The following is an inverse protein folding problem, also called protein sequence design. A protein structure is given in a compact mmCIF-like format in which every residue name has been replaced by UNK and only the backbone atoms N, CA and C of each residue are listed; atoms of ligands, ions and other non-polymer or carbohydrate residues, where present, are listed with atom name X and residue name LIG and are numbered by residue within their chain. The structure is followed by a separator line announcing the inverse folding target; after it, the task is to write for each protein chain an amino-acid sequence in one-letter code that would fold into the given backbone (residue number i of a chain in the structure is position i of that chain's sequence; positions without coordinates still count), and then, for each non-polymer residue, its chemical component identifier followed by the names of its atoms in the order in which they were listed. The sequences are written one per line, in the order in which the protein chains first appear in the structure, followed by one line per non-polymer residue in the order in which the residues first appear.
data_IF_782017454046
#
_entry.id   IF_782017454046
#
_cell.length_a   1.000
_cell.length_b   1.000
_cell.length_c   1.000
_cell.angle_alpha   90.00
_cell.angle_beta   90.00
_cell.angle_gamma   90.00
#
_symmetry.space_group_name_H-M   'P 1'
#
loop_
_entity.id
_entity.type
_entity.pdbx_description
1 polymer ?
#
# COMPACT_ATOMS: atom_id res chain seq x y z
N UNK A 1 31.46 11.51 18.54
CA UNK A 1 32.66 10.53 17.35
C UNK A 1 33.18 9.78 18.36
N UNK A 2 32.71 8.17 18.24
CA UNK A 2 33.15 6.99 18.21
C UNK A 2 32.44 5.82 17.29
N UNK A 3 33.52 6.17 16.25
CA UNK A 3 33.78 5.14 15.25
C UNK A 3 34.20 3.38 15.67
N UNK A 4 33.21 2.92 16.03
CA UNK A 4 33.93 0.98 16.38
C UNK A 4 33.94 0.69 14.93
N UNK A 5 35.45 0.63 14.34
CA UNK A 5 35.51 -0.51 13.11
C UNK A 5 34.99 -1.91 13.53
N UNK A 6 34.62 -2.54 12.38
CA UNK A 6 33.93 -3.88 12.20
C UNK A 6 34.83 -4.74 12.12
N UNK A 7 34.39 -5.36 13.84
CA UNK A 7 34.45 -7.06 13.65
C UNK A 7 34.07 -7.68 12.85
N UNK A 8 34.55 -9.26 12.51
CA UNK A 8 34.19 -9.68 11.49
C UNK A 8 32.74 -10.27 12.01
N UNK A 9 32.10 -9.90 12.43
CA UNK A 9 30.24 -10.86 12.83
C UNK A 9 29.91 -10.01 11.62
N UNK A 10 29.43 -10.79 11.00
CA UNK A 10 27.76 -11.05 10.35
C UNK A 10 27.00 -10.06 11.05
N UNK A 11 26.02 -9.02 10.22
CA UNK A 11 25.23 -8.42 11.21
C UNK A 11 24.02 -9.44 11.41
N UNK A 12 23.22 -9.64 12.60
CA UNK A 12 21.92 -10.30 13.04
C UNK A 12 21.21 -10.12 12.24
N UNK A 13 21.14 -11.84 12.11
CA UNK A 13 19.98 -12.37 10.75
C UNK A 13 18.58 -11.06 10.86
N UNK A 14 17.93 -10.27 10.12
CA UNK A 14 17.06 -9.98 10.08
C UNK A 14 15.81 -10.67 10.64
N UNK A 15 14.77 -10.12 11.75
CA UNK A 15 14.05 -11.26 12.48
C UNK A 15 13.07 -11.22 11.31
N UNK A 16 12.42 -12.47 11.51
CA UNK A 16 11.46 -13.09 10.85
C UNK A 16 10.10 -12.25 10.70
N UNK A 17 9.43 -11.42 9.62
CA UNK A 17 8.60 -10.85 9.68
C UNK A 17 7.70 -11.87 8.40
N UNK A 18 6.28 -11.81 9.01
CA UNK A 18 4.74 -12.01 7.96
C UNK A 18 4.36 -10.76 6.91
N UNK A 19 4.51 -10.59 6.17
CA UNK A 19 3.95 -9.40 5.08
C UNK A 19 2.45 -10.03 4.97
N UNK A 20 1.39 -8.95 5.30
CA UNK A 20 -0.20 -9.35 5.08
C UNK A 20 -0.78 -8.16 4.02
N UNK A 21 -1.24 -8.64 3.60
CA UNK A 21 -1.92 -7.70 1.74
C UNK A 21 -3.57 -8.11 1.89
N UNK A 22 -3.78 -6.64 2.38
CA UNK A 22 -5.45 -6.94 2.64
C UNK A 22 -5.56 -5.84 1.46
N UNK A 23 -6.72 -5.75 1.22
CA UNK A 23 -7.16 -4.63 -0.33
C UNK A 23 -6.70 -3.20 -0.08
N UNK A 24 -7.15 -2.83 1.12
CA UNK A 24 -6.38 -1.28 1.34
C UNK A 24 -5.57 -1.07 2.61
N UNK A 25 -4.86 -1.91 3.04
CA UNK A 25 -3.79 -1.97 3.97
C UNK A 25 -2.50 -3.10 3.81
N UNK A 26 -1.66 -2.98 4.32
CA UNK A 26 -0.49 -3.69 3.71
C UNK A 26 0.01 -3.74 5.57
N UNK A 27 0.43 -4.96 6.25
CA UNK A 27 1.03 -5.34 7.31
C UNK A 27 2.00 -5.93 7.57
N UNK A 28 3.17 -5.86 8.32
CA UNK A 28 4.37 -6.05 8.80
C UNK A 28 4.24 -6.46 10.10
N UNK A 29 4.12 -8.15 10.64
CA UNK A 29 4.13 -8.49 11.38
C UNK A 29 5.13 -9.07 12.02
N UNK A 30 5.72 -9.40 13.21
CA UNK A 30 6.78 -10.43 13.81
C UNK A 30 6.47 -11.65 13.48
N UNK A 31 6.92 -12.36 13.44
CA UNK A 31 6.73 -14.12 13.03
C UNK A 31 5.81 -15.11 14.01
N UNK A 32 6.29 -14.67 15.45
CA UNK A 32 6.55 -15.54 16.13
C UNK A 32 5.32 -15.15 17.26
N UNK A 33 5.26 -13.93 17.61
CA UNK A 33 4.61 -12.88 18.54
C UNK A 33 3.84 -12.54 18.02
N UNK A 34 3.43 -12.41 16.81
CA UNK A 34 2.08 -11.53 16.18
C UNK A 34 2.10 -10.48 16.04
N UNK A 35 3.17 -9.87 16.65
CA UNK A 35 3.18 -8.09 16.79
C UNK A 35 3.25 -7.49 15.54
N UNK A 36 2.26 -6.59 15.66
CA UNK A 36 2.07 -5.69 14.29
C UNK A 36 3.32 -4.73 14.33
N UNK A 37 4.36 -4.74 13.64
CA UNK A 37 5.20 -3.89 13.51
C UNK A 37 5.46 -2.80 12.41
N UNK A 38 4.26 -2.88 11.97
CA UNK A 38 4.21 -1.78 10.65
C UNK A 38 2.73 -2.19 10.30
N UNK A 39 1.85 -1.23 10.37
CA UNK A 39 0.42 -1.08 9.14
C UNK A 39 0.79 0.04 8.06
N UNK A 40 0.86 -0.08 6.99
CA UNK A 40 0.72 0.97 5.58
C UNK A 40 -0.53 0.97 4.86
N UNK A 41 -1.25 2.00 4.70
CA UNK A 41 -2.32 2.21 4.26
C UNK A 41 -1.88 1.97 2.42
N UNK A 42 -2.76 0.93 1.68
CA UNK A 42 -2.31 1.38 0.24
C UNK A 42 -2.42 2.66 -0.87
N UNK A 43 -3.52 3.47 0.16
CA UNK A 43 -3.43 4.77 -0.65
C UNK A 43 -2.27 5.73 -0.64
N UNK A 44 -1.27 5.48 0.45
CA UNK A 44 -0.46 6.68 0.90
C UNK A 44 1.01 5.39 0.29
N UNK A 45 0.78 4.78 -0.73
CA UNK A 45 2.01 3.78 -1.02
C UNK A 45 2.28 4.87 -2.34
N UNK A 46 3.67 5.29 -2.42
CA UNK A 46 3.73 6.08 -3.92
C UNK A 46 4.81 5.26 -5.27
N UNK A 47 5.38 4.04 -4.19
CA UNK A 47 6.21 3.33 -5.26
C UNK A 47 6.59 2.34 -4.52
N UNK A 48 6.52 1.02 -5.53
CA UNK A 48 7.03 -0.15 -4.81
C UNK A 48 8.06 -0.80 -5.75
N UNK A 49 8.63 -1.50 -5.38
CA UNK A 49 9.84 -2.71 -6.75
C UNK A 49 10.23 -3.71 -6.12
N UNK A 50 10.96 -5.10 -6.73
CA UNK A 50 11.49 -5.86 -6.63
C UNK A 50 13.27 -4.77 -7.14
N UNK A 51 13.82 -5.09 -6.22
CA UNK A 51 15.63 -4.59 -6.47
C UNK A 51 16.47 -4.92 -6.89
N UNK A 52 17.39 -4.96 -7.55
CA UNK A 52 18.71 -5.89 -8.50
C UNK A 52 18.65 -6.96 -8.27
N UNK A 53 18.46 -7.73 -6.59
CA UNK A 53 18.32 -8.77 -6.00
C UNK A 53 16.62 -9.39 -5.90
N UNK A 54 16.62 -10.10 -6.66
CA UNK A 54 15.37 -10.67 -6.90
C UNK A 54 14.09 -11.22 -5.42
N UNK A 55 15.20 -11.11 -4.84
CA UNK A 55 14.33 -11.64 -2.63
C UNK A 55 14.24 -9.96 -2.29
N UNK A 56 15.19 -8.55 -2.68
CA UNK A 56 15.10 -7.28 -2.01
C UNK A 56 14.01 -6.54 -2.82
N UNK A 57 12.72 -7.01 -2.03
CA UNK A 57 11.24 -5.89 -2.19
C UNK A 57 11.84 -4.40 -1.29
N UNK A 58 11.18 -3.52 -1.54
CA UNK A 58 11.16 -2.51 -1.65
C UNK A 58 9.68 -1.62 -1.86
N UNK A 59 9.22 -0.90 -0.85
CA UNK A 59 7.85 0.11 -0.98
C UNK A 59 8.06 1.61 -0.20
N UNK A 60 7.57 2.90 -0.68
CA UNK A 60 7.87 3.88 -0.50
C UNK A 60 6.66 4.48 0.06
N UNK A 61 6.27 5.19 1.21
CA UNK A 61 5.13 5.15 1.78
C UNK A 61 4.91 7.34 2.19
N UNK A 62 4.26 7.82 1.90
CA UNK A 62 3.66 9.12 1.88
C UNK A 62 3.32 9.26 3.30
N UNK A 63 3.99 9.13 4.27
CA UNK A 63 3.96 9.27 5.74
C UNK A 63 3.16 10.82 6.33
N UNK A 64 3.76 12.22 5.50
CA UNK A 64 3.24 13.37 5.82
C UNK A 64 3.67 13.68 4.23
N UNK A 65 2.94 15.36 3.97
CA UNK A 65 3.08 15.76 2.99
C UNK A 65 4.80 16.18 2.59
N UNK A 66 5.67 16.20 1.48
CA UNK A 66 7.40 16.21 2.15
C UNK A 66 7.92 14.86 2.33
N UNK A 67 7.51 14.34 2.92
CA UNK A 67 7.93 12.91 4.10
C UNK A 67 7.31 11.64 3.64
N UNK A 68 8.84 11.14 3.50
CA UNK A 68 8.69 9.29 2.82
C UNK A 68 9.31 8.73 3.20
N UNK A 69 8.84 7.43 3.78
CA UNK A 69 9.41 6.02 4.33
C UNK A 69 9.64 4.82 3.43
N UNK A 70 10.72 4.54 3.26
CA UNK A 70 10.56 3.20 2.53
C UNK A 70 10.87 2.77 3.77
N UNK A 71 10.42 1.24 3.04
CA UNK A 71 10.71 0.02 3.45
C UNK A 71 10.86 -1.41 3.10
N UNK A 72 12.11 -1.57 3.72
CA UNK A 72 12.65 -3.18 2.90
C UNK A 72 12.28 -4.37 2.86
N UNK A 73 11.69 -5.20 2.53
CA UNK A 73 11.71 -7.13 2.54
C UNK A 73 12.51 -7.85 2.00
N UNK A 74 13.09 -8.34 2.78
CA UNK A 74 13.46 -9.90 2.31
C UNK A 74 13.21 -11.11 2.37
N UNK A 75 12.52 -11.53 0.76
CA UNK A 75 11.31 -12.43 0.42
C UNK A 75 12.21 -13.83 -0.05
N UNK A 76 11.88 -14.61 0.73
CA UNK A 76 13.13 -15.99 0.56
C UNK A 76 11.45 -16.86 -0.28
N UNK A 77 11.24 -17.57 -1.49
CA UNK A 77 12.77 -18.08 -2.44
C UNK A 77 13.20 -16.35 -3.01
N UNK A 78 11.91 -15.34 -3.29
CA UNK A 78 12.06 -14.30 -3.95
C UNK A 78 10.72 -13.12 -3.50
N UNK A 79 11.02 -12.23 -4.16
CA UNK A 79 10.01 -11.14 -3.90
C UNK A 79 8.49 -10.81 -5.14
N UNK A 80 8.17 -12.20 -5.99
CA UNK A 80 7.34 -11.92 -6.99
C UNK A 80 6.29 -12.24 -6.33
N UNK A 81 5.85 -13.26 -5.64
CA UNK A 81 4.61 -13.24 -4.89
C UNK A 81 4.05 -12.16 -3.81
N UNK A 82 5.24 -11.43 -3.08
CA UNK A 82 4.67 -10.32 -2.76
C UNK A 82 4.45 -9.13 -3.45
N UNK A 83 5.39 -8.88 -4.65
CA UNK A 83 5.32 -8.19 -5.54
C UNK A 83 4.05 -7.72 -6.06
N UNK A 84 3.68 -9.11 -6.98
CA UNK A 84 2.16 -9.45 -7.36
C UNK A 84 1.05 -9.32 -6.64
N UNK A 85 0.83 -9.35 -5.07
CA UNK A 85 0.03 -8.99 -4.44
C UNK A 85 -0.66 -8.04 -3.66
N UNK A 86 0.88 -7.08 -3.61
CA UNK A 86 0.69 -5.65 -3.52
C UNK A 86 0.34 -4.58 -4.97
N UNK A 87 0.59 -5.39 -5.85
CA UNK A 87 0.34 -5.03 -7.34
C UNK A 87 -1.44 -4.83 -7.43
N UNK A 88 -1.73 -6.17 -7.27
CA UNK A 88 -3.03 -6.00 -7.35
C UNK A 88 -4.10 -5.40 -6.01
N UNK A 89 -3.81 -5.53 -5.29
CA UNK A 89 -4.09 -4.35 -4.30
C UNK A 89 -4.41 -3.05 -4.93
N UNK A 90 -3.52 -2.44 -5.02
CA UNK A 90 -2.62 -0.75 -5.87
C UNK A 90 -3.65 -1.30 -6.83
N UNK A 91 -3.97 -1.72 -7.64
CA UNK A 91 -5.09 -1.52 -8.57
C UNK A 91 -6.54 -2.02 -8.39
N UNK A 92 -6.89 -2.47 -7.80
CA UNK A 92 -8.13 -3.15 -6.60
C UNK A 92 -8.25 -1.26 -6.04
N UNK A 93 -7.68 -1.10 -5.44
CA UNK A 93 -7.97 0.75 -4.57
C UNK A 93 -8.13 1.84 -5.55
N UNK A 94 -7.43 1.40 -6.66
CA UNK A 94 -7.40 2.80 -7.73
C UNK A 94 -9.06 2.45 -8.31
N UNK A 95 -9.32 1.39 -8.59
CA UNK A 95 -10.37 0.90 -9.09
C UNK A 95 -11.29 1.54 -8.53
N UNK A 96 -11.50 0.94 -7.11
CA UNK A 96 -12.46 1.25 -6.33
C UNK A 96 -12.55 2.93 -5.87
N UNK A 97 -11.43 3.75 -5.86
CA UNK A 97 -11.45 4.95 -5.81
C UNK A 97 -12.31 5.62 -7.45
N UNK A 98 -11.94 4.94 -8.26
CA UNK A 98 -12.57 5.54 -9.75
C UNK A 98 -13.70 4.80 -9.66
N UNK A 99 -14.66 4.24 -8.99
CA UNK A 99 -16.07 3.38 -9.04
C UNK A 99 -16.91 4.71 -8.25
N UNK A 100 -16.16 4.83 -6.87
CA UNK A 100 -17.29 5.60 -5.79
C UNK A 100 -17.32 7.46 -6.60
N UNK A 101 -15.96 7.42 -7.16
CA UNK A 101 -16.10 9.13 -7.94
C UNK A 101 -17.41 8.98 -9.05
N UNK A 102 -17.59 7.99 -9.81
CA UNK A 102 -17.78 7.98 -10.86
C UNK A 102 -19.50 7.39 -10.36
N UNK A 103 -19.50 7.06 -9.35
CA UNK A 103 -20.99 6.98 -8.75
C UNK A 103 -21.90 7.97 -8.31
N UNK A 104 -20.75 9.04 -7.56
CA UNK A 104 -21.30 10.07 -6.95
C UNK A 104 -20.91 11.24 -7.58
N UNK A 105 -20.55 11.19 -9.18
CA UNK A 105 -20.79 12.76 -9.78
C UNK A 105 -21.85 12.22 -10.66
N UNK A 106 -22.71 10.77 -11.17
CA UNK A 106 -23.56 10.20 -11.33
C UNK A 106 -24.68 10.57 -10.41
N UNK A 107 -24.58 10.31 -9.31
CA UNK A 107 -25.84 10.51 -8.49
C UNK A 107 -25.91 12.44 -8.05
N UNK A 108 -24.90 13.10 -8.35
CA UNK A 108 -24.89 14.57 -8.38
C UNK A 108 -25.83 14.98 -9.54
N UNK A 109 -25.46 14.47 -11.12
CA UNK A 109 -26.02 14.40 -12.22
C UNK A 109 -26.89 14.32 -12.12
N UNK A 110 -27.55 13.35 -11.43
CA UNK A 110 -29.07 12.41 -11.28
C UNK A 110 -29.83 14.00 -10.28
N UNK A 111 -29.54 14.25 -9.82
CA UNK A 111 -30.24 15.65 -8.60
C UNK A 111 -30.09 17.01 -9.56
N UNK A 112 -29.37 17.29 -10.19
CA UNK A 112 -29.22 18.45 -10.89
C UNK A 112 -30.13 18.02 -12.05
N UNK A 113 -30.88 17.26 -12.95
CA UNK A 113 -31.68 17.01 -14.02
C UNK A 113 -32.96 17.95 -13.52
N UNK A 114 -33.37 18.85 -13.97
CA UNK A 114 -34.32 19.54 -13.61
C UNK A 114 -36.00 18.94 -14.01
N UNK A 115 -36.51 18.97 -12.90
CA UNK A 115 -37.58 17.99 -12.83
C UNK A 115 -38.65 18.60 -13.64
N UNK A 116 -38.72 18.12 -15.29
CA UNK A 116 -39.74 18.95 -16.12
C UNK A 116 -41.24 18.64 -15.62
N UNK A 117 -41.46 20.20 -14.61
CA UNK A 117 -42.83 20.21 -14.40
C UNK A 117 -43.47 19.39 -15.36
N UNK A 118 -44.17 18.81 -15.71
CA UNK A 118 -46.06 18.35 -16.28
C UNK A 118 -46.74 19.51 -16.06
N UNK A 119 -46.88 20.48 -16.72
CA UNK A 119 -48.37 21.87 -16.60
C UNK A 119 -49.45 20.39 -16.62
N UNK A 120 -50.34 20.14 -15.76
CA UNK A 120 -51.83 19.61 -15.89
C UNK A 120 -52.15 20.79 -16.12
N UNK A 121 -52.54 21.06 -17.61
CA UNK A 121 -53.95 22.10 -17.78
C UNK A 121 -55.33 21.36 -17.43
N UNK A 122 -56.32 22.29 -16.86
CA UNK A 122 -57.22 22.00 -16.41
C UNK A 122 -58.00 21.53 -17.88
#
# INVERSE_FOLDING_TARGET
EAALAPGSGEPPAPPPVVVSVAPATLTIAHRQTEAVLCECRVRFLSFMGVGRDVRAFAFIMASAPGTFRCHMVWCEPNAAGLSEALQAACVVMARRVGSSVRRGVQTLLGTLKPRRGGAQTP
#
